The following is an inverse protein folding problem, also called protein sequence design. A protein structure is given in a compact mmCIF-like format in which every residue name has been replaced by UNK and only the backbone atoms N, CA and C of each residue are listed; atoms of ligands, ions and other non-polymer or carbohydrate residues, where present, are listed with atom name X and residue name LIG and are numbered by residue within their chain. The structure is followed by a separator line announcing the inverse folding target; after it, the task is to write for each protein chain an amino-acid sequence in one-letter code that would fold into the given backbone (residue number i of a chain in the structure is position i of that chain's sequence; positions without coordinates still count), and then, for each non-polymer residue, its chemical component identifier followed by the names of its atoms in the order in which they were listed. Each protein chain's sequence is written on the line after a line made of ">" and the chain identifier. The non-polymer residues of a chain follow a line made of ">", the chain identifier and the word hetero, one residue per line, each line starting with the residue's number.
data_IF_314161870349
#
_entry.id   IF_314161870349
#
_cell.length_a   1.000
_cell.length_b   1.000
_cell.length_c   1.000
_cell.angle_alpha   90.00
_cell.angle_beta   90.00
_cell.angle_gamma   90.00
#
_symmetry.space_group_name_H-M   'P 1'
#
loop_
_entity.id
_entity.type
_entity.pdbx_description
1 polymer ?
#
# COMPACT_ATOMS: atom_id res chain seq x y z
N UNK A 1 35.24 14.98 16.93
CA UNK A 1 35.08 14.26 15.93
C UNK A 1 34.95 12.68 15.57
N UNK A 2 35.24 12.07 16.79
CA UNK A 2 34.86 10.60 17.55
C UNK A 2 33.71 10.65 17.78
N UNK A 3 32.82 11.58 18.60
CA UNK A 3 31.42 11.48 18.73
C UNK A 3 30.43 11.41 18.13
N UNK A 4 30.82 12.02 16.82
CA UNK A 4 30.12 12.44 15.73
C UNK A 4 30.15 11.08 14.82
N UNK A 5 30.81 10.66 14.11
CA UNK A 5 31.52 9.16 13.51
C UNK A 5 30.17 8.05 14.72
N UNK A 6 29.98 8.07 15.24
CA UNK A 6 29.35 7.29 16.66
C UNK A 6 28.00 6.96 16.24
N UNK A 7 27.59 7.97 16.65
CA UNK A 7 25.92 8.58 16.12
C UNK A 7 25.12 7.91 14.97
N UNK A 8 25.76 8.17 13.57
CA UNK A 8 25.45 7.60 12.21
C UNK A 8 25.44 6.05 12.47
N UNK A 9 26.58 5.43 12.80
CA UNK A 9 27.04 4.37 13.07
C UNK A 9 26.04 3.78 14.17
N UNK A 10 25.54 4.21 14.76
CA UNK A 10 24.85 3.79 15.96
C UNK A 10 23.14 3.60 15.42
N UNK A 11 22.98 5.02 14.63
CA UNK A 11 21.42 5.01 14.14
C UNK A 11 21.43 4.01 12.86
N UNK A 12 22.21 3.74 12.10
CA UNK A 12 22.33 2.61 11.15
C UNK A 12 22.77 1.27 11.68
N UNK A 13 23.26 0.78 12.86
CA UNK A 13 23.41 -0.51 13.70
C UNK A 13 21.70 -0.68 14.29
N UNK A 14 21.17 0.35 14.63
CA UNK A 14 19.93 0.38 15.29
C UNK A 14 18.88 -0.20 14.36
N UNK A 15 18.96 0.66 13.11
CA UNK A 15 17.86 0.46 12.02
C UNK A 15 17.99 -0.78 11.75
N UNK A 16 19.26 -1.60 11.45
CA UNK A 16 19.93 -2.71 10.69
C UNK A 16 19.13 -3.89 11.82
N UNK A 17 19.28 -3.73 12.84
CA UNK A 17 19.45 -4.41 14.40
C UNK A 17 17.46 -4.81 14.35
N UNK A 18 16.93 -3.49 14.08
CA UNK A 18 15.52 -3.84 14.12
C UNK A 18 14.72 -4.26 12.91
N UNK A 19 15.67 -4.25 11.84
CA UNK A 19 15.08 -5.03 10.84
C UNK A 19 15.16 -5.83 10.65
N UNK A 20 16.09 -6.32 11.20
CA UNK A 20 16.76 -7.92 11.19
C UNK A 20 15.54 -8.46 11.77
N UNK A 21 15.26 -8.13 13.53
CA UNK A 21 14.09 -8.55 14.16
C UNK A 21 12.79 -8.81 13.15
N UNK A 22 12.57 -7.43 12.78
CA UNK A 22 11.03 -7.40 12.12
C UNK A 22 11.20 -8.18 10.92
N UNK A 23 12.38 -8.87 10.37
CA UNK A 23 12.50 -9.82 9.14
C UNK A 23 12.53 -11.00 10.08
N UNK A 24 13.24 -11.21 11.05
CA UNK A 24 12.89 -12.76 11.97
C UNK A 24 11.46 -13.16 12.32
N UNK A 25 10.48 -11.52 12.62
CA UNK A 25 9.09 -12.01 13.34
C UNK A 25 8.17 -12.17 11.94
N UNK A 26 8.63 -11.54 10.53
CA UNK A 26 7.85 -12.02 9.95
C UNK A 26 7.82 -12.95 9.01
N UNK A 27 9.24 -13.16 9.09
CA UNK A 27 9.47 -14.58 7.69
C UNK A 27 9.76 -15.68 8.71
N UNK A 28 9.80 -15.55 9.96
CA UNK A 28 9.53 -16.86 10.99
C UNK A 28 8.25 -17.67 11.41
N UNK A 29 7.21 -16.76 10.26
CA UNK A 29 6.01 -17.33 10.50
C UNK A 29 5.53 -17.77 9.10
N UNK A 30 6.64 -17.89 7.98
CA UNK A 30 6.22 -18.76 6.77
C UNK A 30 5.99 -20.04 7.28
N UNK A 31 5.06 -21.21 6.51
CA UNK A 31 4.94 -22.54 6.82
C UNK A 31 6.26 -23.16 6.05
N UNK A 32 7.22 -22.40 5.35
CA UNK A 32 8.97 -23.06 5.45
C UNK A 32 9.87 -22.87 5.83
N UNK A 33 9.54 -21.58 7.10
CA UNK A 33 10.51 -21.33 7.97
C UNK A 33 10.15 -21.60 9.64
N UNK A 34 9.10 -22.01 9.63
CA UNK A 34 8.19 -22.43 11.34
C UNK A 34 9.36 -23.43 11.79
N UNK A 35 9.82 -24.70 11.09
CA UNK A 35 10.50 -25.60 11.61
C UNK A 35 12.49 -25.07 12.04
N UNK A 36 12.92 -23.97 11.02
CA UNK A 36 13.86 -24.24 10.91
C UNK A 36 14.37 -22.64 11.63
N UNK A 37 15.42 -22.44 11.67
CA UNK A 37 16.33 -21.38 12.78
C UNK A 37 15.23 -20.45 12.47
N UNK A 38 15.09 -19.66 11.73
CA UNK A 38 13.93 -18.51 11.88
C UNK A 38 12.88 -18.88 12.69
N UNK A 39 12.15 -20.09 12.64
CA UNK A 39 10.86 -19.92 13.74
C UNK A 39 11.45 -20.14 14.91
N UNK A 40 12.73 -20.85 15.17
CA UNK A 40 13.22 -20.84 16.17
C UNK A 40 13.20 -19.50 17.25
N UNK A 41 14.89 -18.65 16.35
CA UNK A 41 14.73 -17.70 16.83
C UNK A 41 13.41 -16.65 17.04
N UNK A 42 12.74 -17.07 16.42
CA UNK A 42 11.18 -16.19 16.38
C UNK A 42 10.62 -16.69 17.52
N UNK A 43 10.39 -17.81 18.14
CA UNK A 43 10.26 -19.10 18.96
C UNK A 43 10.38 -18.29 20.90
N UNK A 44 11.89 -17.86 20.46
CA UNK A 44 12.78 -17.77 21.28
C UNK A 44 12.95 -16.37 22.23
N UNK A 45 12.62 -15.30 20.78
CA UNK A 45 12.21 -13.92 20.82
C UNK A 45 10.96 -13.49 21.40
N UNK A 46 10.00 -14.46 21.07
CA UNK A 46 8.24 -14.21 21.44
C UNK A 46 8.10 -14.37 23.18
N UNK A 47 8.83 -15.66 23.40
CA UNK A 47 9.29 -16.43 24.72
C UNK A 47 9.70 -15.17 25.70
N UNK A 48 10.84 -14.66 24.99
CA UNK A 48 11.68 -13.46 26.04
C UNK A 48 11.08 -12.47 26.19
N UNK A 49 10.15 -11.84 24.94
CA UNK A 49 9.39 -10.47 25.30
C UNK A 49 7.80 -10.99 26.00
N UNK A 50 7.48 -12.31 25.94
CA UNK A 50 6.70 -12.50 26.90
C UNK A 50 6.91 -12.94 28.86
N UNK A 51 7.98 -12.47 28.92
CA UNK A 51 8.62 -12.39 30.17
C UNK A 51 8.38 -11.15 30.51
N UNK A 52 8.57 -9.99 29.71
CA UNK A 52 8.78 -8.41 30.16
C UNK A 52 7.44 -8.20 29.97
N UNK A 53 6.54 -8.25 29.09
CA UNK A 53 4.77 -7.90 28.75
C UNK A 53 4.08 -8.74 29.24
N UNK A 54 3.47 -8.19 30.57
CA UNK A 54 2.01 -8.68 31.12
C UNK A 54 1.48 -9.23 30.05
N UNK A 55 0.92 -10.56 30.00
CA UNK A 55 -0.22 -11.16 29.40
C UNK A 55 -1.06 -10.07 29.02
N UNK A 56 -1.64 -9.44 30.00
CA UNK A 56 -3.04 -8.51 29.79
C UNK A 56 -2.62 -7.54 28.71
N UNK A 57 -0.89 -6.98 28.86
CA UNK A 57 -1.11 -5.86 27.59
C UNK A 57 -0.98 -6.36 26.14
N UNK A 58 -0.62 -8.13 26.30
CA UNK A 58 -1.01 -8.66 24.78
C UNK A 58 -2.17 -9.11 24.37
N UNK A 59 -3.00 -9.61 25.73
CA UNK A 59 -4.74 -9.61 24.95
C UNK A 59 -5.31 -8.03 24.87
N UNK A 60 -4.32 -7.13 25.27
CA UNK A 60 -5.21 -6.16 25.27
C UNK A 60 -4.80 -5.58 23.86
N UNK A 61 -2.81 -5.68 23.13
CA UNK A 61 -2.76 -5.37 22.04
C UNK A 61 -3.17 -5.63 20.56
N UNK A 62 -3.79 -7.67 20.87
CA UNK A 62 -4.52 -8.19 20.29
C UNK A 62 -5.78 -7.71 20.12
N UNK A 63 -6.85 -7.22 21.19
CA UNK A 63 -7.83 -6.37 20.73
C UNK A 63 -7.79 -5.69 20.34
N UNK A 64 -6.95 -4.75 20.30
CA UNK A 64 -7.10 -3.38 19.40
C UNK A 64 -6.40 -3.36 18.26
N UNK A 65 -5.41 -4.99 18.06
CA UNK A 65 -5.40 -4.77 16.59
C UNK A 65 -6.29 -5.66 15.94
N UNK A 66 -7.04 -6.61 16.93
CA UNK A 66 -8.11 -7.08 15.80
C UNK A 66 -9.90 -5.62 15.29
N UNK A 67 -9.67 -4.89 16.52
CA UNK A 67 -10.49 -3.96 16.20
C UNK A 67 -9.97 -2.90 14.38
N UNK A 68 -9.25 -1.98 14.86
CA UNK A 68 -7.97 -1.52 14.29
C UNK A 68 -8.45 -2.45 12.48
N UNK A 69 -7.81 -3.74 12.36
CA UNK A 69 -7.68 -4.03 11.28
C UNK A 69 -8.94 -4.95 10.41
N UNK A 70 -9.88 -5.75 11.40
CA UNK A 70 -10.42 -6.25 11.08
C UNK A 70 -12.27 -6.17 11.47
N UNK A 71 -12.15 -4.99 11.76
CA UNK A 71 -13.73 -4.14 11.84
C UNK A 71 -13.66 -3.00 11.15
N UNK A 72 -14.47 -2.39 11.01
CA UNK A 72 -15.05 -1.09 10.54
C UNK A 72 -15.01 -0.30 11.54
N UNK A 73 -13.89 0.92 11.45
CA UNK A 73 -13.95 1.69 12.07
C UNK A 73 -12.78 2.85 11.87
N UNK A 74 -13.26 4.04 12.41
CA UNK A 74 -12.30 5.59 11.16
C UNK A 74 -10.76 5.44 11.91
N UNK A 75 -10.31 4.72 12.84
CA UNK A 75 -9.16 4.89 12.97
C UNK A 75 -7.67 5.04 12.12
N UNK A 76 -7.74 4.27 11.16
CA UNK A 76 -6.81 4.21 9.93
C UNK A 76 -6.87 5.58 9.24
N UNK A 77 -8.15 5.90 9.44
CA UNK A 77 -8.25 7.55 7.98
C UNK A 77 -7.25 8.54 9.05
N UNK A 78 -8.16 8.47 10.30
CA UNK A 78 -7.78 9.87 11.24
C UNK A 78 -6.12 9.42 11.52
N UNK A 79 -5.35 8.10 11.41
CA UNK A 79 -4.23 8.48 11.18
C UNK A 79 -3.61 9.10 10.16
N UNK A 80 -4.11 8.58 8.80
CA UNK A 80 -3.54 8.71 7.71
C UNK A 80 -3.83 10.30 7.82
N UNK A 81 -5.36 11.33 7.99
CA UNK A 81 -4.90 12.62 8.10
C UNK A 81 -4.65 13.41 8.78
N UNK A 82 -3.70 12.70 9.92
CA UNK A 82 -2.69 13.34 10.75
C UNK A 82 -1.59 13.53 10.48
N UNK A 83 -0.94 11.98 10.03
CA UNK A 83 0.22 11.86 8.85
C UNK A 83 0.46 12.98 8.09
N UNK A 84 -0.93 13.13 7.02
CA UNK A 84 -0.55 13.92 5.96
C UNK A 84 -0.93 15.53 6.64
N UNK A 85 -1.36 15.75 7.42
CA UNK A 85 -1.52 17.17 8.31
C UNK A 85 0.22 17.61 8.85
N UNK A 86 0.68 16.24 9.48
CA UNK A 86 1.95 17.10 10.41
C UNK A 86 3.17 16.83 9.31
N UNK A 87 2.81 16.05 8.29
CA UNK A 87 3.63 16.19 6.83
C UNK A 87 3.71 17.83 6.39
N UNK A 88 2.69 18.07 6.08
CA UNK A 88 2.56 19.83 5.62
C UNK A 88 3.12 20.66 6.85
N UNK A 89 2.61 20.28 8.01
CA UNK A 89 2.88 21.32 8.69
C UNK A 89 4.74 21.54 8.69
N UNK A 90 4.93 20.61 9.06
CA UNK A 90 6.50 20.43 8.84
C UNK A 90 7.33 21.43 7.69
N UNK A 91 6.87 21.21 6.27
CA UNK A 91 6.74 21.66 5.22
C UNK A 91 6.54 23.41 5.17
N UNK A 92 5.85 24.00 5.96
CA UNK A 92 5.17 24.88 6.08
C UNK A 92 6.03 26.06 7.03
N UNK A 93 6.28 25.68 8.51
CA UNK A 93 7.01 25.86 9.38
C UNK A 93 8.47 25.91 9.29
N UNK A 94 9.38 24.91 8.35
CA UNK A 94 10.49 24.42 8.47
C UNK A 94 10.72 24.64 7.24
N UNK A 95 10.08 24.71 6.17
CA UNK A 95 11.17 24.46 5.00
C UNK A 95 9.88 25.69 4.20
N UNK A 96 9.15 26.14 4.08
CA UNK A 96 8.79 27.54 3.46
C UNK A 96 9.95 29.00 4.19
N UNK A 97 9.99 28.82 5.01
CA UNK A 97 10.80 29.77 5.47
C UNK A 97 12.21 29.91 5.46
N UNK A 98 12.63 28.60 4.86
CA UNK A 98 14.04 28.40 4.60
C UNK A 98 14.02 28.88 2.90
N UNK A 99 13.17 28.52 1.99
CA UNK A 99 13.16 28.54 1.05
C UNK A 99 12.72 29.78 0.58
N UNK A 100 11.74 30.65 1.07
CA UNK A 100 11.44 32.25 0.72
C UNK A 100 12.89 32.91 1.13
N UNK A 101 13.66 32.74 2.33
CA UNK A 101 14.72 33.57 2.66
C UNK A 101 15.82 33.23 1.28
N UNK A 102 15.92 32.53 0.71
CA UNK A 102 16.84 32.29 -0.28
C UNK A 102 16.43 32.44 -1.78
N UNK A 103 15.54 31.91 -2.07
CA UNK A 103 14.67 31.86 -3.00
C UNK A 103 13.22 32.45 -2.99
N UNK A 104 13.26 33.89 -3.29
CA UNK A 104 12.51 34.61 -2.55
C UNK A 104 11.17 35.10 -3.91
N UNK A 105 11.85 34.74 -5.24
CA UNK A 105 10.74 34.99 -6.17
C UNK A 105 10.01 33.26 -6.32
N UNK A 106 10.57 32.41 -5.99
CA UNK A 106 9.83 30.97 -6.16
C UNK A 106 8.58 31.07 -5.67
N UNK A 107 7.35 30.74 -6.13
CA UNK A 107 6.23 30.20 -5.61
C UNK A 107 6.16 28.77 -4.90
N UNK A 108 6.85 28.94 -3.77
CA UNK A 108 6.46 27.69 -2.69
C UNK A 108 5.64 26.96 -2.30
N UNK A 109 4.54 27.88 -2.36
CA UNK A 109 2.78 27.96 -1.80
C UNK A 109 2.49 26.53 -2.08
N UNK A 110 1.76 27.28 -3.86
CA UNK A 110 0.82 26.97 -4.92
C UNK A 110 0.85 25.46 -5.34
N UNK A 111 2.05 24.68 -5.39
CA UNK A 111 1.91 23.06 -5.69
C UNK A 111 1.98 22.64 -4.48
N UNK A 112 2.30 22.37 -3.23
CA UNK A 112 2.19 21.98 -1.96
C UNK A 112 0.58 21.83 -1.47
N UNK A 113 0.42 22.95 -1.65
CA UNK A 113 -1.03 23.10 -1.01
C UNK A 113 -2.39 22.34 -2.04
N UNK A 114 -1.61 22.64 -3.42
CA UNK A 114 -3.25 22.35 -4.66
C UNK A 114 -2.74 20.59 -4.47
N UNK A 115 -1.93 19.87 -4.17
CA UNK A 115 -1.36 18.58 -3.78
C UNK A 115 -2.07 18.61 -3.00
N UNK A 116 -1.95 19.07 -1.42
CA UNK A 116 -2.54 18.19 -0.21
C UNK A 116 -4.06 18.71 -0.81
N UNK A 117 -4.69 19.53 -1.35
CA UNK A 117 -6.12 19.50 -1.41
C UNK A 117 -6.59 18.51 -2.07
N UNK A 118 -6.06 18.28 -3.33
CA UNK A 118 -6.49 17.20 -4.86
C UNK A 118 -6.26 15.87 -3.34
N UNK A 119 -5.26 15.53 -3.01
CA UNK A 119 -4.79 14.00 -2.24
C UNK A 119 -6.20 14.30 -1.11
N UNK A 120 -6.36 15.01 0.06
CA UNK A 120 -7.75 15.10 0.89
C UNK A 120 -9.31 14.65 -0.17
N UNK A 121 -8.96 15.72 -0.85
CA UNK A 121 -10.48 15.73 -1.93
C UNK A 121 -10.55 13.71 -2.15
N UNK A 122 -9.54 13.12 -2.97
CA UNK A 122 -9.27 12.21 -3.76
C UNK A 122 -9.86 11.02 -2.75
N UNK A 123 -9.16 10.97 -1.67
CA UNK A 123 -9.22 9.97 -0.27
C UNK A 123 -10.57 10.09 0.68
N UNK A 124 -11.12 11.41 0.50
CA UNK A 124 -12.61 11.78 0.94
C UNK A 124 -13.20 10.82 0.27
N UNK A 125 -13.54 10.93 -1.38
CA UNK A 125 -14.45 10.92 -1.96
C UNK A 125 -14.15 9.35 -2.32
N UNK A 126 -13.14 8.92 -1.78
CA UNK A 126 -12.62 7.22 -1.78
C UNK A 126 -13.65 6.57 -0.76
N UNK A 127 -13.22 6.85 0.42
CA UNK A 127 -13.58 6.29 1.97
C UNK A 127 -15.30 6.45 1.49
N UNK A 128 -16.46 8.02 0.96
CA UNK A 128 -17.41 7.39 0.85
C UNK A 128 -18.14 7.07 -0.39
N UNK A 129 -17.70 6.75 -1.31
CA UNK A 129 -18.15 6.03 -2.35
C UNK A 129 -18.31 5.01 -2.39
N UNK A 130 -19.52 4.44 -3.07
CA UNK A 130 -19.77 3.03 -3.07
C UNK A 130 -18.72 2.22 -3.98
N UNK A 131 -18.33 1.16 -3.16
CA UNK A 131 -17.89 0.23 -3.95
C UNK A 131 -18.40 -0.69 -5.22
N UNK A 132 -19.86 -0.83 -5.37
CA UNK A 132 -20.44 -1.31 -6.60
C UNK A 132 -21.10 -2.32 -5.11
N UNK A 133 -21.93 -2.12 -4.20
CA UNK A 133 -22.59 -3.00 -3.54
C UNK A 133 -23.85 -3.90 -4.35
N UNK A 134 -23.80 -5.07 -3.88
CA UNK A 134 -24.59 -6.19 -4.76
C UNK A 134 -26.23 -6.06 -3.65
N UNK A 135 -26.97 -5.11 -4.27
CA UNK A 135 -28.59 -5.66 -3.62
C UNK A 135 -29.56 -6.33 -4.07
N UNK A 136 -30.75 -6.75 -3.85
CA UNK A 136 -31.78 -7.49 -4.56
C UNK A 136 -31.97 -6.79 -5.73
N UNK A 137 -32.02 -5.36 -6.09
CA UNK A 137 -32.56 -4.45 -6.78
C UNK A 137 -31.48 -4.33 -7.93
N UNK A 138 -30.26 -4.63 -7.71
CA UNK A 138 -29.46 -4.74 -8.84
C UNK A 138 -28.58 -6.24 -9.47
N UNK A 139 -28.92 -6.80 -8.23
CA UNK A 139 -28.01 -8.32 -8.48
C UNK A 139 -28.73 -8.93 -10.66
N UNK A 140 -29.71 -8.71 -10.79
CA UNK A 140 -30.10 -9.47 -11.75
C UNK A 140 -29.22 -8.35 -13.08
N UNK A 141 -28.88 -7.50 -12.68
CA UNK A 141 -27.99 -6.40 -13.69
C UNK A 141 -26.25 -6.75 -13.05
N UNK A 142 -26.00 -6.85 -12.52
CA UNK A 142 -24.82 -7.34 -11.79
C UNK A 142 -24.56 -9.14 -12.21
N UNK A 143 -25.44 -10.05 -12.21
CA UNK A 143 -25.12 -11.35 -13.13
C UNK A 143 -24.63 -11.00 -14.48
N UNK A 144 -25.55 -10.12 -15.06
CA UNK A 144 -25.67 -10.32 -16.84
C UNK A 144 -24.14 -9.36 -17.14
N UNK A 145 -23.22 -8.99 -15.68
CA UNK A 145 -21.96 -7.66 -16.37
C UNK A 145 -21.03 -8.23 -16.74
N UNK A 146 -20.31 -9.59 -16.54
CA UNK A 146 -19.68 -10.59 -16.96
C UNK A 146 -19.84 -11.83 -16.88
N UNK A 147 -19.41 -12.72 -18.03
CA UNK A 147 -19.21 -14.21 -18.02
C UNK A 147 -18.83 -14.53 -17.04
N UNK A 148 -19.43 -15.83 -16.61
CA UNK A 148 -18.66 -17.08 -15.84
C UNK A 148 -17.63 -17.80 -16.47
N UNK A 149 -16.46 -18.01 -16.41
CA UNK A 149 -15.19 -18.16 -16.60
C UNK A 149 -14.87 -19.98 -16.61
N UNK A 150 -16.02 -20.02 -15.35
CA UNK A 150 -16.12 -22.02 -15.23
C UNK A 150 -14.78 -22.12 -13.89
N UNK A 151 -13.51 -21.81 -14.28
CA UNK A 151 -12.62 -21.92 -13.04
C UNK A 151 -12.45 -21.04 -11.93
N UNK A 152 -12.30 -19.57 -11.84
CA UNK A 152 -12.60 -18.53 -10.80
C UNK A 152 -13.60 -18.46 -10.72
N UNK A 153 -14.34 -18.17 -10.92
CA UNK A 153 -16.10 -17.88 -11.45
C UNK A 153 -16.81 -18.75 -11.47
N UNK A 154 -17.46 -19.98 -10.96
CA UNK A 154 -18.11 -20.45 -11.12
C UNK A 154 -20.04 -20.52 -11.18
N UNK A 155 -20.59 -20.81 -12.11
CA UNK A 155 -22.33 -20.73 -12.35
C UNK A 155 -22.76 -21.07 -10.79
N UNK A 156 -23.48 -20.79 -10.28
CA UNK A 156 -24.82 -20.33 -9.08
C UNK A 156 -23.70 -21.14 -7.77
N UNK A 157 -22.73 -20.28 -8.07
CA UNK A 157 -22.31 -20.06 -6.39
C UNK A 157 -22.79 -19.10 -5.84
N UNK A 158 -23.25 -19.22 -4.12
CA UNK A 158 -24.46 -18.74 -3.26
C UNK A 158 -23.58 -18.06 -2.72
N UNK A 159 -24.04 -16.55 -1.93
CA UNK A 159 -23.38 -16.01 -0.90
C UNK A 159 -24.42 -16.59 0.18
N UNK A 160 -23.58 -17.40 1.39
CA UNK A 160 -24.57 -18.16 2.50
C UNK A 160 -24.79 -16.76 3.28
N UNK A 161 -24.17 -15.97 3.38
CA UNK A 161 -24.45 -14.34 4.45
C UNK A 161 -25.55 -13.38 3.71
N UNK A 162 -25.29 -13.56 2.08
CA UNK A 162 -26.14 -12.41 1.74
C UNK A 162 -27.35 -13.13 1.36
N UNK A 163 -27.37 -14.72 0.87
CA UNK A 163 -28.67 -15.44 0.55
C UNK A 163 -28.52 -15.07 -0.94
N UNK A 164 -27.98 -14.75 -2.03
CA UNK A 164 -27.85 -14.58 -3.42
C UNK A 164 -27.09 -15.67 -4.26
N UNK A 165 -27.40 -15.63 -5.71
CA UNK A 165 -26.10 -16.28 -6.42
C UNK A 165 -25.30 -15.12 -6.21
N UNK A 166 -23.67 -15.16 -6.17
CA UNK A 166 -22.43 -14.33 -6.37
C UNK A 166 -22.76 -14.17 -7.66
N UNK A 167 -22.89 -12.53 -8.93
CA UNK A 167 -22.20 -12.33 -9.66
C UNK A 167 -21.06 -12.80 -10.03
N UNK A 168 -20.15 -13.13 -11.40
CA UNK A 168 -18.69 -13.28 -11.99
C UNK A 168 -18.13 -11.58 -10.90
N UNK A 169 -16.85 -12.35 -10.79
CA UNK A 169 -15.83 -10.66 -10.04
C UNK A 169 -16.68 -10.71 -8.60
N UNK A 170 -17.39 -11.50 -8.50
CA UNK A 170 -17.98 -10.28 -7.07
C UNK A 170 -17.66 -11.55 -5.75
N UNK A 171 -17.54 -11.19 -4.82
CA UNK A 171 -16.77 -11.18 -3.51
C UNK A 171 -17.29 -10.88 -1.99
N UNK A 172 -18.04 -11.79 -1.13
CA UNK A 172 -18.53 -11.03 -0.19
C UNK A 172 -17.01 -10.78 1.19
N UNK A 173 -17.12 -9.48 1.27
CA UNK A 173 -16.28 -8.60 2.64
C UNK A 173 -17.35 -8.88 3.81
N UNK A 174 -16.46 -9.57 4.69
CA UNK A 174 -17.35 -10.11 6.48
C UNK A 174 -16.90 -8.77 6.64
N UNK A 175 -15.50 -8.10 6.92
CA UNK A 175 -15.57 -7.08 7.88
C UNK A 175 -16.72 -5.60 7.33
N UNK A 176 -16.78 -5.48 5.85
CA UNK A 176 -17.97 -4.75 5.31
C UNK A 176 -19.86 -5.52 5.59
N UNK A 177 -19.30 -6.36 5.77
CA UNK A 177 -21.14 -7.42 6.13
C UNK A 177 -21.82 -7.22 4.96
N UNK A 178 -21.11 -7.07 3.30
CA UNK A 178 -21.50 -7.07 1.86
C UNK A 178 -20.83 -7.79 0.83
N UNK A 179 -21.60 -8.06 -0.01
CA UNK A 179 -20.75 -8.60 -1.61
C UNK A 179 -20.91 -7.58 -2.54
N UNK A 180 -19.84 -7.24 -3.03
CA UNK A 180 -19.19 -5.95 -3.94
C UNK A 180 -19.23 -6.89 -5.09
N UNK A 181 -19.10 -5.81 -5.66
CA UNK A 181 -19.39 -6.40 -7.70
C UNK A 181 -17.80 -6.22 -7.88
N UNK A 182 -16.88 -6.69 -8.74
CA UNK A 182 -16.48 -6.82 -8.73
C UNK A 182 -14.81 -6.18 -7.98
N UNK A 183 -15.00 -6.94 -6.72
CA UNK A 183 -14.28 -6.81 -5.76
C UNK A 183 -12.50 -7.09 -5.94
N UNK A 184 -11.59 -5.98 -5.47
CA UNK A 184 -10.78 -5.78 -5.49
C UNK A 184 -10.45 -6.28 -3.98
N UNK A 185 -10.44 -5.41 -3.14
CA UNK A 185 -10.13 -5.97 -1.86
C UNK A 185 -10.92 -5.18 -0.82
N UNK A 186 -10.38 -5.26 0.61
CA UNK A 186 -10.82 -4.12 1.53
C UNK A 186 -9.83 -3.53 1.82
N UNK A 187 -9.24 -2.11 1.64
CA UNK A 187 -9.16 -1.29 2.13
C UNK A 187 -8.98 -0.97 3.74
N UNK A 188 -7.94 -0.87 4.83
CA UNK A 188 -8.60 -0.09 5.74
C UNK A 188 -7.98 1.19 6.09
N UNK A 189 -7.28 1.78 5.39
CA UNK A 189 -6.96 2.96 5.50
C UNK A 189 -8.21 4.03 5.10
N UNK A 190 -9.10 3.45 4.20
CA UNK A 190 -10.15 3.76 3.75
C UNK A 190 -11.52 3.09 4.27
N UNK A 191 -11.23 2.71 5.29
CA UNK A 191 -12.50 1.71 5.98
C UNK A 191 -13.49 1.64 4.70
N UNK A 192 -13.28 0.99 3.59
CA UNK A 192 -14.19 0.62 2.70
C UNK A 192 -13.50 -0.57 1.72
N UNK A 193 -14.17 -0.91 1.08
CA UNK A 193 -14.23 -2.06 -0.06
C UNK A 193 -13.64 -1.41 -1.49
N UNK A 194 -13.01 -1.75 -2.07
CA UNK A 194 -12.06 -1.20 -3.35
C UNK A 194 -13.55 -2.39 -4.40
N UNK A 195 -13.85 -1.94 -5.45
CA UNK A 195 -14.69 -2.90 -6.01
C UNK A 195 -15.26 -1.81 -7.39
N UNK A 196 -16.40 -1.80 -7.99
CA UNK A 196 -16.83 -1.66 -9.51
C UNK A 196 -16.61 -0.11 -9.41
N UNK A 197 -17.24 0.68 -8.55
CA UNK A 197 -18.05 1.55 -8.68
C UNK A 197 -16.62 2.84 -8.32
N UNK A 198 -15.82 2.27 -7.41
CA UNK A 198 -14.61 3.29 -6.26
C UNK A 198 -12.95 3.30 -6.69
N UNK A 199 -13.02 2.02 -7.77
CA UNK A 199 -11.17 1.60 -8.05
C UNK A 199 -10.95 2.78 -8.52
N UNK A 200 -11.60 3.79 -9.66
CA UNK A 200 -10.84 4.77 -10.42
C UNK A 200 -10.68 6.39 -9.00
N UNK A 201 -10.98 6.36 -8.01
CA UNK A 201 -11.08 7.08 -7.10
C UNK A 201 -9.87 6.79 -6.28
N UNK A 202 -9.46 5.25 -5.89
CA UNK A 202 -8.56 4.38 -5.68
C UNK A 202 -7.10 4.69 -6.74
N UNK A 203 -7.29 4.68 -7.61
CA UNK A 203 -6.34 5.15 -8.76
C UNK A 203 -5.52 6.67 -8.63
N UNK A 204 -6.64 7.33 -7.99
CA UNK A 204 -6.71 8.87 -8.67
C UNK A 204 -5.92 9.51 -6.86
N UNK A 205 -6.56 8.79 -5.76
CA UNK A 205 -5.77 8.60 -4.05
C UNK A 205 -4.54 7.98 -4.70
N UNK A 206 -4.18 7.28 -5.04
CA UNK A 206 -2.17 7.08 -5.04
C UNK A 206 -1.74 7.60 -5.86
N UNK A 207 -1.98 8.34 -7.21
CA UNK A 207 -1.43 9.25 -7.69
C UNK A 207 -1.14 10.44 -7.19
N UNK A 208 -2.41 11.01 -6.90
CA UNK A 208 -1.71 12.40 -5.77
C UNK A 208 -1.02 12.16 -4.50
N UNK A 209 -1.28 10.99 -4.12
CA UNK A 209 -0.24 10.80 -2.79
C UNK A 209 0.78 10.64 -3.14
N UNK A 210 1.12 10.05 -4.19
CA UNK A 210 2.53 9.94 -4.89
C UNK A 210 3.31 11.24 -4.72
N UNK A 211 2.47 12.44 -5.69
CA UNK A 211 3.03 13.07 -6.40
C UNK A 211 2.99 14.29 -4.91
N UNK A 212 2.32 14.20 -4.24
CA UNK A 212 2.82 14.82 -2.74
C UNK A 212 3.53 14.38 -1.68
N UNK A 213 3.97 12.99 -1.76
CA UNK A 213 5.34 12.45 -1.33
C UNK A 213 6.72 13.10 -2.20
N UNK A 214 6.28 13.02 -3.58
CA UNK A 214 7.54 13.41 -4.27
C UNK A 214 7.89 14.94 -4.35
N UNK A 215 6.77 15.59 -4.23
CA UNK A 215 6.67 17.35 -4.03
C UNK A 215 7.58 17.72 -2.52
N UNK A 216 7.11 17.11 -1.50
CA UNK A 216 7.39 17.12 0.00
C UNK A 216 8.95 16.84 -0.37
N UNK A 217 9.42 15.65 -0.41
CA UNK A 217 10.61 15.35 -0.70
C UNK A 217 11.86 16.46 -1.73
N UNK A 218 11.11 16.60 -2.94
CA UNK A 218 12.27 17.75 -3.50
C UNK A 218 12.14 18.63 -2.91
N UNK A 219 11.37 19.38 -2.11
CA UNK A 219 11.40 20.52 -1.21
C UNK A 219 11.82 20.77 -0.05
N UNK A 220 12.50 19.34 0.87
CA UNK A 220 13.05 18.91 1.94
C UNK A 220 14.28 19.12 1.58
N UNK A 221 14.75 18.14 0.21
CA UNK A 221 16.21 18.22 -0.74
C UNK A 221 16.50 19.57 -1.11
N UNK A 222 15.33 20.35 -1.57
CA UNK A 222 16.08 22.05 -1.92
C UNK A 222 16.50 22.80 -0.54
N UNK A 223 15.56 22.49 0.42
CA UNK A 223 15.66 23.61 1.56
C UNK A 223 17.18 23.12 2.23
N UNK A 224 17.63 21.73 2.31
CA UNK A 224 18.94 21.36 2.62
C UNK A 224 20.01 21.45 2.31
N UNK A 225 19.76 21.53 0.45
CA UNK A 225 20.49 21.76 -0.83
C UNK A 225 21.18 23.28 -0.41
N UNK A 226 19.91 24.11 0.05
CA UNK A 226 20.36 25.64 0.13
C UNK A 226 20.62 25.66 1.11
N UNK A 227 20.75 25.37 2.12
CA UNK A 227 21.41 25.59 3.34
C UNK A 227 22.65 25.42 3.63
N UNK A 228 23.13 24.41 2.91
CA UNK A 228 24.38 23.99 3.12
C UNK A 228 25.57 24.74 2.04
N UNK A 229 24.74 25.41 0.86
CA UNK A 229 25.73 26.06 -0.14
C UNK A 229 25.68 27.65 0.76
N UNK A 230 24.45 28.15 0.49
CA UNK A 230 24.51 29.73 1.46
C UNK A 230 24.92 29.47 2.50
N UNK A 231 25.04 28.94 3.69
CA UNK A 231 25.67 29.07 5.02
C UNK A 231 27.83 28.82 4.36
N UNK A 232 27.79 28.18 3.43
CA UNK A 232 29.38 28.41 3.38
C UNK A 232 29.39 27.01 3.69
N UNK A 233 28.68 26.23 4.05
CA UNK A 233 29.28 25.00 4.99
C UNK A 233 30.02 23.97 4.22
N UNK A 234 29.22 23.68 2.74
CA UNK A 234 30.28 22.81 1.41
C UNK A 234 31.54 23.11 1.50
N UNK A 235 31.92 24.81 1.80
CA UNK A 235 33.30 24.90 1.74
C UNK A 235 33.96 25.11 3.29
N UNK A 236 33.36 24.76 3.98
CA UNK A 236 33.84 25.17 5.70
C UNK A 236 34.91 24.33 5.40
N UNK A 237 36.16 24.55 6.76
CA UNK A 237 37.16 24.28 7.07
C UNK A 237 37.23 24.08 9.13
N UNK A 238 37.54 22.73 9.15
CA UNK A 238 37.58 22.08 10.72
C UNK A 238 39.14 22.05 10.69
N UNK A 239 39.21 23.01 12.17
CA UNK A 239 40.84 22.81 12.75
C UNK A 239 40.57 21.77 13.47
N UNK A 240 41.92 20.88 13.02
CA UNK A 240 42.14 19.41 13.87
C UNK A 240 42.91 19.68 15.05
N UNK A 241 42.98 18.07 16.32
CA UNK A 241 43.71 18.98 17.12
C UNK A 241 45.55 19.00 17.26
N UNK A 242 45.79 18.98 16.18
CA UNK A 242 46.86 19.16 15.84
C UNK A 242 47.61 20.93 15.19
N UNK A 243 46.33 21.55 15.23
CA UNK A 243 46.42 22.82 14.59
C UNK A 243 46.06 22.99 12.87
N UNK A 244 46.09 21.39 12.25
CA UNK A 244 45.96 21.46 10.85
C UNK A 244 44.01 22.16 10.24
N UNK A 245 44.06 22.71 9.23
CA UNK A 245 42.84 23.40 9.02
C UNK A 245 42.42 22.37 7.74
N UNK A 246 41.42 21.63 7.83
CA UNK A 246 41.41 20.62 6.40
C UNK A 246 39.32 20.60 6.22
N UNK A 247 39.07 20.63 4.97
CA UNK A 247 37.86 20.64 4.29
C UNK A 247 37.16 19.75 5.03
N UNK A 248 35.61 20.24 5.10
CA UNK A 248 34.57 19.31 6.15
C UNK A 248 34.54 18.40 5.56
N UNK A 249 34.45 17.35 6.02
CA UNK A 249 33.90 15.81 5.30
C UNK A 249 32.37 16.02 5.40
N UNK A 250 31.93 14.91 4.12
CA UNK A 250 30.49 14.54 3.40
C UNK A 250 30.05 13.73 4.96
N UNK A 251 30.76 13.17 5.40
CA UNK A 251 29.69 12.57 6.90
C UNK A 251 29.97 13.54 7.95
N UNK A 252 30.91 14.03 8.26
CA UNK A 252 30.64 15.45 9.28
C UNK A 252 29.40 16.49 8.68
N UNK A 253 29.32 16.82 7.40
CA UNK A 253 28.27 17.91 7.17
C UNK A 253 26.83 17.28 7.04
N UNK A 254 26.66 15.55 6.45
CA UNK A 254 25.58 15.34 6.26
C UNK A 254 24.95 14.82 8.05
N UNK A 255 26.28 14.84 8.98
CA UNK A 255 25.61 14.75 10.19
C UNK A 255 25.66 15.95 10.86
N UNK A 256 25.93 17.41 10.61
CA UNK A 256 25.82 18.83 10.78
C UNK A 256 24.00 18.66 10.72
N UNK A 257 24.07 18.63 9.86
CA UNK A 257 22.88 18.82 9.03
C UNK A 257 21.48 18.07 10.16
N UNK A 258 21.91 16.83 9.92
CA UNK A 258 21.03 15.78 10.60
C UNK A 258 20.80 16.47 12.18
N UNK A 259 21.83 17.15 12.84
CA UNK A 259 21.55 17.26 13.97
C UNK A 259 20.89 18.72 14.74
N UNK A 260 21.09 19.59 12.98
CA UNK A 260 20.76 20.95 13.10
C UNK A 260 18.93 21.19 12.92
N UNK A 261 18.68 19.93 11.50
CA UNK A 261 17.68 20.09 10.86
C UNK A 261 16.94 18.84 10.97
N UNK A 262 16.56 18.02 12.03
CA UNK A 262 16.20 16.35 12.24
C UNK A 262 15.04 16.49 11.87
N UNK A 263 13.94 17.37 11.86
CA UNK A 263 12.62 17.18 11.43
C UNK A 263 12.27 17.22 9.83
N UNK A 264 13.21 18.16 9.06
CA UNK A 264 13.22 18.16 7.80
C UNK A 264 14.28 16.67 7.21
N UNK A 265 15.82 16.31 7.53
CA UNK A 265 16.04 15.43 7.39
C UNK A 265 14.71 13.64 7.68
N UNK A 266 14.31 13.66 8.66
CA UNK A 266 13.06 12.55 9.34
C UNK A 266 12.10 12.75 7.74
N UNK A 267 11.58 13.54 7.46
CA UNK A 267 10.93 14.01 6.83
C UNK A 267 11.40 14.04 5.38
N UNK A 268 12.44 14.05 4.63
CA UNK A 268 12.89 13.65 3.32
C UNK A 268 13.35 11.73 3.47
N UNK A 269 13.86 11.48 4.69
CA UNK A 269 13.71 10.14 4.53
C UNK A 269 12.73 9.08 4.48
N UNK A 270 11.63 9.48 5.30
CA UNK A 270 10.18 9.12 5.36
C UNK A 270 9.35 9.07 3.72
N UNK A 271 9.73 10.45 3.14
CA UNK A 271 8.61 10.68 2.03
C UNK A 271 9.61 10.05 0.82
N UNK A 272 10.71 9.61 0.65
CA UNK A 272 11.99 8.47 -0.13
C UNK A 272 11.67 7.26 0.11
N UNK A 273 11.81 6.70 1.38
CA UNK A 273 10.77 5.30 1.26
C UNK A 273 9.73 5.07 0.82
N UNK A 274 8.62 5.91 1.43
CA UNK A 274 7.13 6.04 1.20
C UNK A 274 6.90 5.76 -0.33
N UNK A 275 7.51 7.40 -0.95
CA UNK A 275 7.30 7.24 -2.38
C UNK A 275 7.88 6.26 -3.18
N UNK A 276 8.96 5.05 -3.20
CA UNK A 276 9.47 4.44 -3.07
C UNK A 276 8.08 2.75 -3.36
N UNK A 277 7.75 2.99 -1.94
CA UNK A 277 6.86 1.78 -1.52
C UNK A 277 5.51 1.58 -2.00
N UNK A 278 4.83 3.98 -2.06
CA UNK A 278 3.40 3.91 -2.80
C UNK A 278 3.94 3.53 -4.59
N UNK A 279 4.54 4.27 -5.19
CA UNK A 279 4.64 3.88 -6.65
C UNK A 279 5.22 2.70 -6.93
N UNK A 280 5.46 1.69 -6.72
CA UNK A 280 5.35 0.32 -6.84
C UNK A 280 4.24 -0.23 -6.31
N UNK A 281 3.32 -0.46 -5.41
CA UNK A 281 2.01 -0.79 -5.41
C UNK A 281 1.14 0.10 -6.26
N UNK A 282 1.29 1.23 -6.54
CA UNK A 282 0.86 2.18 -7.36
C UNK A 282 0.64 1.35 -8.98
N UNK A 283 1.94 1.47 -9.63
CA UNK A 283 2.55 0.74 -10.79
C UNK A 283 1.93 -0.81 -11.00
N UNK A 284 1.58 -1.61 -9.91
CA UNK A 284 1.18 -2.91 -9.95
C UNK A 284 -0.62 -2.80 -9.75
N UNK A 285 -0.93 -2.06 -9.00
CA UNK A 285 -2.64 -1.15 -9.47
C UNK A 285 -3.15 -0.80 -11.01
N UNK A 286 -1.64 0.06 -11.84
CA UNK A 286 -1.84 0.48 -12.90
C UNK A 286 -1.72 -0.82 -13.79
N UNK A 287 -1.03 -1.66 -13.56
CA UNK A 287 -0.94 -3.53 -14.56
C UNK A 287 -2.27 -3.82 -14.07
N UNK A 288 -3.17 -3.79 -13.24
CA UNK A 288 -4.09 -4.72 -13.41
C UNK A 288 -5.16 -3.80 -13.56
N UNK A 289 -5.16 -2.30 -13.69
CA UNK A 289 -6.11 -1.78 -14.16
C UNK A 289 -5.46 -2.10 -16.23
N UNK A 290 -4.58 -1.98 -16.33
CA UNK A 290 -4.16 -3.06 -18.31
C UNK A 290 -4.77 -4.19 -18.80
N UNK A 291 -4.27 -4.99 -17.73
CA UNK A 291 -4.88 -6.35 -17.94
C UNK A 291 -6.27 -6.95 -17.23
N UNK A 292 -7.11 -5.69 -16.69
CA UNK A 292 -8.35 -5.82 -16.26
C UNK A 292 -8.47 -6.98 -14.84
N UNK A 293 -7.33 -7.19 -14.19
CA UNK A 293 -7.76 -7.92 -13.36
C UNK A 293 -8.11 -7.11 -12.07
N UNK A 294 -8.25 -8.06 -10.90
CA UNK A 294 -7.97 -7.28 -9.60
C UNK A 294 -6.99 -8.21 -8.30
N UNK A 295 -6.92 -7.35 -7.51
CA UNK A 295 -6.17 -8.36 -6.53
C UNK A 295 -6.79 -9.39 -6.19
N UNK A 296 -7.89 -9.55 -5.63
CA UNK A 296 -8.67 -10.79 -5.69
C UNK A 296 -8.70 -11.59 -6.65
N UNK A 297 -8.77 -11.48 -7.74
CA UNK A 297 -8.26 -12.56 -9.10
C UNK A 297 -6.99 -12.82 -8.96
N UNK A 298 -6.14 -12.07 -8.81
CA UNK A 298 -4.70 -12.53 -9.04
C UNK A 298 -4.13 -13.51 -7.80
N UNK A 299 -4.87 -13.28 -6.44
CA UNK A 299 -4.67 -13.86 -5.24
C UNK A 299 -5.65 -16.02 -5.37
N UNK A 300 -6.65 -15.21 -5.96
CA UNK A 300 -7.62 -16.78 -6.67
C UNK A 300 -6.83 -17.41 -7.43
N UNK A 301 -6.22 -16.80 -8.48
CA UNK A 301 -5.56 -17.99 -9.01
C UNK A 301 -3.60 -18.28 -8.77
N UNK A 302 -3.66 -17.78 -8.53
CA UNK A 302 -2.11 -17.97 -7.30
C UNK A 302 -2.79 -19.37 -6.56
N UNK A 303 -3.83 -19.60 -5.61
CA UNK A 303 -4.43 -20.65 -5.16
C UNK A 303 -4.69 -21.63 -5.54
N UNK A 304 -5.25 -21.22 -6.60
CA UNK A 304 -5.76 -22.09 -7.57
C UNK A 304 -4.36 -23.27 -8.21
N UNK A 305 -3.50 -22.01 -8.70
CA UNK A 305 -2.00 -23.04 -9.08
C UNK A 305 -1.58 -24.09 -8.13
N UNK A 306 -1.46 -23.38 -7.03
CA UNK A 306 -0.52 -24.57 -5.75
C UNK A 306 -1.57 -25.33 -5.56
N UNK A 307 -2.93 -24.98 -5.79
CA UNK A 307 -3.90 -26.71 -5.40
C UNK A 307 -3.46 -27.40 -6.28
N UNK A 308 -3.26 -27.32 -8.07
CA UNK A 308 -3.25 -28.21 -9.18
C UNK A 308 -1.52 -28.85 -9.12
N UNK A 309 -0.41 -28.01 -8.77
CA UNK A 309 0.76 -28.49 -8.29
C UNK A 309 0.62 -29.72 -7.37
N UNK A 310 -0.51 -28.98 -6.08
CA UNK A 310 0.16 -30.18 -4.77
C UNK A 310 -0.96 -31.10 -5.20
N UNK A 311 -1.97 -31.35 -6.22
CA UNK A 311 -2.55 -32.60 -6.42
C UNK A 311 -1.85 -33.63 -7.56
N UNK A 312 -0.80 -32.64 -8.66
CA UNK A 312 -0.09 -33.28 -9.30
C UNK A 312 1.22 -34.10 -8.74
N UNK A 313 2.25 -33.37 -7.75
CA UNK A 313 2.86 -34.34 -6.91
C UNK A 313 2.17 -35.59 -5.77
N UNK A 314 1.07 -35.12 -5.61
CA UNK A 314 0.41 -36.31 -5.03
C UNK A 314 -0.31 -37.41 -5.41
N UNK A 315 -0.63 -36.95 -6.87
CA UNK A 315 -0.70 -38.25 -7.89
C UNK A 315 0.68 -38.85 -8.48
N UNK A 316 1.35 -38.52 -8.63
CA UNK A 316 3.15 -38.62 -8.77
C UNK A 316 3.30 -39.37 -7.60
N UNK A 317 3.03 -39.49 -6.47
CA UNK A 317 3.36 -40.44 -5.27
C UNK A 317 3.02 -41.04 -5.30
N UNK A 318 1.80 -41.38 -5.76
CA UNK A 318 0.81 -43.08 -5.88
C UNK A 318 1.07 -43.32 -7.21
N UNK A 319 1.30 -44.76 -7.37
CA UNK A 319 1.27 -45.50 -8.70
C UNK A 319 -0.08 -45.44 -9.35
N UNK A 320 -0.95 -44.52 -9.70
CA UNK A 320 -1.90 -45.12 -10.53
C UNK A 320 -2.15 -44.89 -12.16
N UNK A 321 -2.09 -45.88 -12.46
CA UNK A 321 -2.92 -45.53 -13.59
C UNK A 321 -3.35 -44.33 -14.12
N UNK A 322 -2.34 -44.08 -15.96
CA UNK A 322 -2.83 -42.62 -15.77
C UNK A 322 -4.01 -42.57 -16.90
N UNK A 323 -5.05 -41.82 -16.27
CA UNK A 323 -6.26 -41.47 -17.43
C UNK A 323 -5.93 -39.52 -17.88
N UNK A 324 -5.80 -39.67 -18.87
CA UNK A 324 -5.71 -38.63 -18.97
C UNK A 324 -6.28 -37.52 -18.38
N UNK A 325 -5.84 -36.70 -17.59
CA UNK A 325 -6.47 -35.13 -17.15
C UNK A 325 -6.14 -34.34 -18.03
N UNK A 326 -6.81 -33.79 -18.96
CA UNK A 326 -6.88 -32.41 -19.80
C UNK A 326 -6.49 -31.64 -19.03
N UNK A 327 -5.00 -31.33 -19.13
CA UNK A 327 -4.50 -29.74 -18.43
C UNK A 327 -5.38 -28.68 -19.29
N UNK A 328 -6.39 -28.18 -18.03
CA UNK A 328 -7.37 -27.26 -18.75
C UNK A 328 -6.19 -25.99 -18.69
N UNK A 329 -5.97 -25.58 -19.88
CA UNK A 329 -5.42 -24.25 -20.05
C UNK A 329 -6.17 -22.89 -19.54
N UNK A 330 -5.70 -22.58 -18.49
CA UNK A 330 -6.42 -21.23 -17.68
C UNK A 330 -5.92 -20.31 -18.54
N UNK A 331 -7.06 -19.33 -18.85
CA UNK A 331 -6.36 -18.09 -19.35
C UNK A 331 -6.45 -17.38 -18.56
N UNK A 332 -5.16 -17.11 -17.84
CA UNK A 332 -4.78 -16.42 -16.79
C UNK A 332 -5.82 -14.68 -16.97
N UNK A 333 -5.60 -14.07 -18.00
CA UNK A 333 -6.88 -13.07 -18.62
C UNK A 333 -7.98 -13.14 -19.06
N UNK A 334 -9.02 -13.71 -18.40
CA UNK A 334 -10.52 -14.02 -19.28
C UNK A 334 -11.60 -12.72 -19.29
N UNK A 335 -11.09 -11.87 -18.77
CA UNK A 335 -11.78 -10.55 -18.10
C UNK A 335 -11.08 -9.81 -19.44
N UNK A 336 -10.01 -9.87 -20.06
CA UNK A 336 -9.82 -8.92 -20.78
C UNK A 336 -9.50 -8.35 -21.94
N UNK A 337 -10.16 -7.26 -22.10
CA UNK A 337 -10.71 -6.97 -23.95
C UNK A 337 -9.94 -5.86 -24.31
N UNK A 338 -8.50 -5.34 -24.66
CA UNK A 338 -7.63 -4.73 -25.11
C UNK A 338 -7.62 -3.10 -23.96
N UNK A 339 -6.56 -3.11 -24.06
CA UNK A 339 -5.97 -2.00 -22.97
C UNK A 339 -6.75 -0.73 -22.79
N UNK A 340 -7.14 -0.06 -23.98
CA UNK A 340 -8.11 0.85 -23.81
C UNK A 340 -9.76 0.73 -23.52
N UNK A 341 -9.67 -0.44 -23.38
CA UNK A 341 -11.31 -0.97 -23.41
C UNK A 341 -11.24 -1.39 -21.86
N UNK A 342 -10.17 -1.66 -21.15
CA UNK A 342 -9.90 -1.80 -19.95
C UNK A 342 -9.84 -0.81 -19.00
N UNK A 343 -9.38 0.14 -19.37
CA UNK A 343 -8.55 1.59 -18.90
C UNK A 343 -10.22 2.11 -18.53
N UNK A 344 -11.20 2.31 -19.68
CA UNK A 344 -12.14 3.05 -20.20
C UNK A 344 -13.62 2.24 -19.03
N UNK A 345 -13.40 0.74 -18.61
CA UNK A 345 -14.40 0.08 -17.94
C UNK A 345 -13.77 0.75 -16.42
N UNK A 346 -12.83 0.59 -16.47
CA UNK A 346 -11.69 1.28 -14.46
C UNK A 346 -12.19 2.49 -14.20
N UNK A 347 -12.37 3.80 -15.53
CA UNK A 347 -12.10 5.09 -15.42
C UNK A 347 -13.86 5.56 -15.36
N UNK A 348 -14.93 4.79 -16.35
CA UNK A 348 -16.06 5.30 -16.23
C UNK A 348 -16.75 3.68 -15.88
N UNK A 349 -17.03 3.41 -14.70
CA UNK A 349 -17.88 2.02 -14.40
C UNK A 349 -19.36 2.06 -14.39
N UNK A 350 -19.77 3.50 -14.19
CA UNK A 350 -20.99 3.87 -14.38
C UNK A 350 -21.90 3.91 -15.70
N UNK A 351 -20.56 4.28 -16.73
CA UNK A 351 -20.91 4.34 -18.45
C UNK A 351 -21.33 2.64 -19.20
N UNK A 352 -20.52 2.10 -18.77
CA UNK A 352 -20.86 0.40 -19.01
C UNK A 352 -21.82 -0.14 -17.85
N UNK A 353 -22.23 0.11 -16.68
CA UNK A 353 -23.14 -0.56 -16.09
C UNK A 353 -24.97 -0.04 -16.49
N UNK A 354 -24.73 1.29 -16.58
CA UNK A 354 -25.56 1.93 -17.35
C UNK A 354 -25.73 2.05 -18.98
N UNK A 355 -25.41 1.26 -19.79
CA UNK A 355 -24.96 0.44 -21.08
C UNK A 355 -25.75 -0.78 -20.93
N UNK A 356 -25.18 -1.61 -19.79
CA UNK A 356 -25.85 -2.96 -19.96
C UNK A 356 -27.29 -3.19 -19.07
N UNK A 357 -27.89 -1.96 -18.39
CA UNK A 357 -29.37 -1.51 -18.36
C UNK A 357 -30.13 -1.21 -18.86
N UNK A 358 -29.71 -1.11 -19.79
CA UNK A 358 -30.54 -0.53 -21.10
C UNK A 358 -30.85 -1.62 -22.07
N UNK A 359 -29.50 -2.73 -22.44
CA UNK A 359 -29.93 -3.32 -22.90
C UNK A 359 -31.13 -4.71 -22.15
N UNK A 360 -30.52 -4.50 -21.00
CA UNK A 360 -31.31 -5.85 -20.28
C UNK A 360 -33.22 -5.08 -20.38
N UNK A 361 -33.26 -4.20 -20.20
CA UNK A 361 -34.78 -3.33 -20.36
C UNK A 361 -35.30 -3.61 -21.66
N UNK A 362 -34.29 -3.65 -22.41
CA UNK A 362 -35.27 -3.94 -23.72
C UNK A 362 -35.44 -5.67 -24.08
N UNK A 363 -35.17 -6.25 -23.49
CA UNK A 363 -35.64 -7.64 -23.36
C UNK A 363 -36.80 -8.08 -22.08
N UNK A 364 -37.21 -7.16 -21.50
CA UNK A 364 -38.47 -7.44 -20.66
C UNK A 364 -39.39 -5.96 -21.20
#
# INVERSE_FOLDING_TARGET
>A
MPFAMEFLTLLIGYLLIFSCITVVCICGEHPSCINGPLGWMKNTISKGLLFFIPKSVVDWSSKIFHYVYFQRNPTMQIVFGTLVLCGHAIVVIDIFPILYGIYHDDNHVFVPMLLLFLNLLAFYKLCNADPGEITQNNHALFISIYAFDGVLYKKKTVCKTCNFVKPARSKHCSICNRCVHRFDHHCVWTNNCIGALNNHYFIAFLLTLIMMCLNGFYMALRSIIAIAHFSGMVHAMIMESDGKMIPVSLSALVQHLFMQFPRIIFLMASLSVLSLLIAGFTLYHIYLMFTNQTNNERHKLGTFQISENCHQNDCDSSKVTKLPKKKQCINSRPYDIGILKNIAQVCFPRYYIDRHKKILNKFK
#
